data_IF_395878841794
#
_entry.id   IF_395878841794
#
_cell.length_a   1.000
_cell.length_b   1.000
_cell.length_c   1.000
_cell.angle_alpha   90.00
_cell.angle_beta   90.00
_cell.angle_gamma   90.00
#
_symmetry.space_group_name_H-M   'P 1'
#
loop_
_entity.id
_entity.type
_entity.pdbx_description
1 polymer ?
#
# COMPACT_ATOMS: atom_id res chain seq x y z
N UNK A 1 7.81 23.12 -24.09
CA UNK A 1 6.54 23.93 -23.32
C UNK A 1 5.11 23.25 -23.21
N UNK A 2 5.17 22.44 -22.28
CA UNK A 2 3.72 22.30 -21.98
C UNK A 2 3.32 22.50 -20.41
N UNK A 3 1.89 22.81 -19.96
CA UNK A 3 2.06 24.23 -19.06
C UNK A 3 0.75 23.62 -17.92
N UNK A 4 0.77 23.63 -16.50
CA UNK A 4 0.36 23.28 -15.91
C UNK A 4 -0.99 23.27 -16.13
N UNK A 5 -2.19 22.03 -15.46
CA UNK A 5 -3.47 22.02 -15.05
C UNK A 5 -3.18 21.15 -13.84
N UNK A 6 -3.85 22.28 -13.02
CA UNK A 6 -4.78 22.26 -11.71
C UNK A 6 -5.09 20.52 -10.82
N UNK A 7 -4.87 20.29 -9.75
CA UNK A 7 -5.50 20.04 -8.42
C UNK A 7 -7.41 20.12 -9.11
N UNK A 8 -7.70 19.28 -7.76
CA UNK A 8 -9.25 18.58 -7.86
C UNK A 8 -9.65 17.96 -6.35
N UNK A 9 -10.12 19.06 -5.47
CA UNK A 9 -9.67 18.42 -4.15
C UNK A 9 -10.93 19.90 -3.55
N UNK A 10 -12.21 19.80 -3.14
CA UNK A 10 -13.61 20.58 -2.61
C UNK A 10 -12.71 20.73 -1.10
N UNK A 11 -12.66 21.39 -0.48
CA UNK A 11 -12.40 21.95 0.79
C UNK A 11 -14.10 22.88 1.02
N UNK A 12 -14.69 22.41 1.76
CA UNK A 12 -15.87 23.18 2.62
C UNK A 12 -15.53 24.84 3.45
N UNK A 13 -15.95 25.27 3.03
CA UNK A 13 -15.73 26.65 4.01
C UNK A 13 -17.20 27.26 4.48
N UNK A 14 -17.46 27.11 5.63
CA UNK A 14 -18.82 27.64 6.27
C UNK A 14 -18.61 29.26 6.29
N UNK A 15 -19.50 30.30 6.04
CA UNK A 15 -20.05 31.48 6.69
C UNK A 15 -21.07 31.55 7.05
N UNK A 16 -20.73 32.48 8.48
CA UNK A 16 -21.82 32.45 9.28
C UNK A 16 -22.34 34.34 9.14
N UNK A 17 -23.43 34.83 9.10
CA UNK A 17 -24.32 35.68 9.20
C UNK A 17 -25.57 35.70 9.53
N UNK A 18 -25.70 36.72 10.61
CA UNK A 18 -26.99 36.65 11.42
C UNK A 18 -28.56 37.08 10.28
N UNK A 19 -29.99 37.40 11.51
CA UNK A 19 -29.61 37.90 12.88
C UNK A 19 -31.50 38.24 13.20
N UNK A 20 -31.61 38.20 14.29
CA UNK A 20 -32.81 38.54 15.82
C UNK A 20 -33.80 38.81 14.87
N UNK A 21 -34.99 38.01 15.50
CA UNK A 21 -35.86 38.92 16.15
C UNK A 21 -36.50 38.05 17.69
N UNK A 22 -36.92 39.07 18.65
CA UNK A 22 -36.88 38.93 19.86
C UNK A 22 -38.79 38.11 19.98
N UNK A 23 -38.92 37.15 21.10
CA UNK A 23 -40.25 37.34 21.86
C UNK A 23 -39.88 36.84 23.17
N UNK A 24 -40.69 37.19 24.28
CA UNK A 24 -40.18 36.90 25.27
C UNK A 24 -41.41 36.38 26.25
N UNK A 25 -40.81 35.34 27.33
CA UNK A 25 -41.72 35.26 28.12
C UNK A 25 -40.49 34.19 29.62
N UNK A 26 -41.29 34.82 30.44
CA UNK A 26 -40.46 34.08 31.50
C UNK A 26 -41.96 33.65 32.41
N UNK A 27 -40.92 32.31 32.80
CA UNK A 27 -41.69 31.40 33.75
C UNK A 27 -40.56 30.84 34.37
N UNK A 28 -40.54 31.24 36.01
CA UNK A 28 -39.71 30.37 36.82
C UNK A 28 -40.63 29.45 37.57
N UNK A 29 -40.03 28.20 37.63
CA UNK A 29 -40.86 27.46 38.42
C UNK A 29 -38.78 26.51 39.04
N UNK A 30 -39.03 26.28 40.92
CA UNK A 30 -37.76 25.47 41.23
C UNK A 30 -38.04 24.13 40.91
N UNK A 31 -36.94 23.42 41.80
CA UNK A 31 -36.56 22.43 41.32
C UNK A 31 -37.65 20.79 42.00
N UNK A 32 -37.41 19.87 41.67
CA UNK A 32 -38.20 19.07 42.12
C UNK A 32 -37.31 18.11 42.56
N UNK A 33 -36.85 17.50 43.91
CA UNK A 33 -37.07 15.97 44.44
C UNK A 33 -35.92 14.43 43.94
N UNK A 34 -34.53 14.95 44.63
CA UNK A 34 -33.75 13.55 44.71
C UNK A 34 -34.88 12.74 44.78
N UNK A 35 -34.76 11.38 44.00
CA UNK A 35 -34.99 9.83 44.46
C UNK A 35 -33.49 9.18 44.95
N UNK A 36 -33.54 8.56 45.49
CA UNK A 36 -32.74 7.81 46.08
C UNK A 36 -33.77 6.74 46.22
N UNK A 37 -33.10 5.16 44.74
CA UNK A 37 -33.04 3.99 45.38
C UNK A 37 -31.72 3.18 45.64
N UNK A 38 -31.28 2.77 46.39
CA UNK A 38 -30.64 1.57 46.86
C UNK A 38 -29.84 0.33 45.55
N UNK A 39 -29.15 0.93 45.91
CA UNK A 39 -27.56 -0.48 45.23
C UNK A 39 -28.26 -2.02 45.55
N UNK A 40 -28.31 -2.62 44.97
CA UNK A 40 -28.21 -3.88 45.02
C UNK A 40 -26.89 -4.72 44.00
N UNK A 41 -25.98 -4.83 45.08
CA UNK A 41 -24.53 -5.60 44.54
C UNK A 41 -24.83 -7.02 43.70
N UNK A 42 -24.66 -7.16 42.39
CA UNK A 42 -23.90 -8.29 42.28
C UNK A 42 -22.63 -8.23 41.51
N UNK A 43 -22.01 -8.73 42.18
CA UNK A 43 -20.50 -8.65 41.84
C UNK A 43 -20.40 -10.14 41.38
N UNK A 44 -20.33 -10.32 39.94
CA UNK A 44 -19.54 -11.41 39.62
C UNK A 44 -18.79 -11.15 39.33
N UNK A 45 -17.29 -12.04 40.07
CA UNK A 45 -16.03 -11.87 40.14
C UNK A 45 -16.10 -13.14 38.95
N UNK A 46 -14.71 -12.23 37.94
CA UNK A 46 -13.53 -13.39 37.12
C UNK A 46 -13.99 -14.08 35.97
N UNK A 47 -14.65 -13.67 34.96
CA UNK A 47 -14.45 -14.47 33.76
C UNK A 47 -13.50 -14.19 33.39
N UNK A 48 -12.51 -15.02 33.27
CA UNK A 48 -11.34 -15.68 32.41
C UNK A 48 -10.95 -14.32 31.16
N UNK A 49 -9.24 -13.85 32.22
CA UNK A 49 -8.46 -13.63 30.98
C UNK A 49 -7.98 -14.72 30.34
N UNK A 50 -8.70 -15.35 29.51
CA UNK A 50 -8.27 -16.24 28.18
C UNK A 50 -7.24 -14.71 27.51
N UNK A 51 -6.08 -14.71 27.89
CA UNK A 51 -4.58 -14.37 26.78
C UNK A 51 -4.96 -15.57 25.73
N UNK A 52 -6.16 -15.28 25.06
CA UNK A 52 -5.72 -15.69 23.21
C UNK A 52 -4.73 -15.47 22.63
N UNK A 53 -3.58 -16.85 23.13
CA UNK A 53 -2.63 -16.35 21.71
C UNK A 53 -3.22 -16.40 20.55
N UNK A 54 -3.71 -15.35 20.34
CA UNK A 54 -3.99 -14.48 18.78
C UNK A 54 -2.67 -14.85 18.11
N UNK A 55 -3.16 -15.82 17.31
CA UNK A 55 -2.78 -16.84 16.18
C UNK A 55 -2.53 -15.95 15.21
N UNK A 56 -1.50 -15.09 14.67
CA UNK A 56 -0.97 -14.32 13.61
C UNK A 56 -1.10 -14.98 12.36
N UNK A 57 -2.56 -15.29 11.71
CA UNK A 57 -1.98 -15.66 10.34
C UNK A 57 -1.74 -14.93 9.61
N UNK A 58 -1.00 -15.06 8.61
CA UNK A 58 -0.43 -14.72 7.69
C UNK A 58 -0.61 -15.40 6.09
N UNK A 59 -0.62 -14.69 5.04
CA UNK A 59 -0.97 -15.42 3.85
C UNK A 59 0.45 -14.65 3.25
N UNK A 60 0.85 -15.26 2.37
CA UNK A 60 2.65 -15.17 1.66
C UNK A 60 2.28 -15.55 0.22
N UNK A 61 2.48 -14.30 -0.61
CA UNK A 61 2.33 -14.81 -2.24
C UNK A 61 3.74 -14.23 -3.03
N UNK A 62 3.74 -14.90 -3.72
CA UNK A 62 5.07 -14.27 -4.92
C UNK A 62 4.57 -13.34 -5.81
N UNK A 63 5.35 -12.71 -6.05
CA UNK A 63 4.73 -11.05 -6.94
C UNK A 63 4.57 -12.15 -8.53
N UNK A 64 3.75 -11.79 -9.40
CA UNK A 64 3.20 -12.04 -10.62
C UNK A 64 4.63 -11.29 -11.40
N UNK A 65 4.76 -11.58 -12.70
CA UNK A 65 5.69 -11.43 -13.65
C UNK A 65 5.15 -10.33 -14.76
N UNK A 66 3.69 -10.30 -14.80
CA UNK A 66 2.66 -9.54 -15.71
C UNK A 66 2.63 -8.32 -14.60
N UNK A 67 2.25 -7.11 -15.22
CA UNK A 67 1.63 -6.51 -14.41
C UNK A 67 0.56 -5.71 -15.25
N UNK A 68 -0.76 -5.00 -14.78
CA UNK A 68 -1.81 -5.04 -15.34
C UNK A 68 -1.76 -3.73 -14.73
N UNK A 69 -1.21 -2.19 -15.62
CA UNK A 69 -1.21 -0.73 -14.81
C UNK A 69 -2.14 0.14 -15.74
N UNK A 70 -3.45 -0.91 -16.60
CA UNK A 70 -4.36 -0.25 -16.98
C UNK A 70 -5.29 0.91 -15.57
N UNK A 71 -5.31 1.98 -15.99
CA UNK A 71 -6.20 2.93 -15.22
C UNK A 71 -7.54 2.33 -14.72
N UNK A 72 -7.72 2.71 -13.26
CA UNK A 72 -8.92 2.10 -12.28
C UNK A 72 -10.12 2.90 -13.01
N UNK A 73 -11.11 2.44 -13.32
CA UNK A 73 -12.12 3.64 -13.47
C UNK A 73 -12.67 4.27 -12.12
N UNK A 74 -12.99 5.14 -11.65
CA UNK A 74 -13.61 5.65 -10.62
C UNK A 74 -14.49 4.76 -9.74
N UNK A 75 -15.35 4.08 -10.33
CA UNK A 75 -16.37 3.17 -10.17
C UNK A 75 -15.72 2.01 -9.51
N UNK A 76 -14.87 1.34 -10.32
CA UNK A 76 -14.38 -0.20 -9.69
C UNK A 76 -13.50 0.56 -8.35
N UNK A 77 -13.20 1.52 -8.30
CA UNK A 77 -11.71 2.28 -7.10
C UNK A 77 -12.57 2.37 -5.87
N UNK A 78 -14.20 3.22 -6.42
CA UNK A 78 -14.90 3.17 -5.16
C UNK A 78 -15.71 1.45 -4.64
N UNK A 79 -16.02 0.49 -5.36
CA UNK A 79 -16.67 -0.22 -5.48
C UNK A 79 -15.87 -1.76 -4.62
N UNK A 80 -14.33 -1.28 -5.03
CA UNK A 80 -12.85 -2.28 -4.47
C UNK A 80 -12.57 -1.99 -3.23
N UNK A 81 -12.10 -0.30 -3.67
CA UNK A 81 -11.04 -0.07 -2.11
C UNK A 81 -12.30 0.94 -1.16
N UNK A 82 -13.24 1.87 -1.30
CA UNK A 82 -13.96 2.19 -0.88
C UNK A 82 -13.49 4.11 -0.54
N UNK A 83 -13.23 3.63 0.89
CA UNK A 83 -12.51 4.83 1.82
C UNK A 83 -11.10 4.44 1.87
N UNK A 84 -10.38 3.13 1.55
CA UNK A 84 -9.26 2.84 1.75
C UNK A 84 -8.29 3.48 0.59
N UNK A 85 -7.65 4.74 1.05
CA UNK A 85 -6.58 5.36 0.56
C UNK A 85 -5.31 3.94 0.25
N UNK A 86 -4.44 4.44 -0.62
CA UNK A 86 -3.83 3.95 -1.11
C UNK A 86 -2.64 4.12 -0.16
N UNK A 87 -1.50 2.70 0.44
CA UNK A 87 -0.67 2.79 1.26
C UNK A 87 0.86 2.95 0.49
N UNK A 88 1.81 2.77 1.45
CA UNK A 88 3.20 3.08 0.87
C UNK A 88 3.95 1.97 1.39
N UNK A 89 4.71 1.20 0.31
CA UNK A 89 5.82 0.12 0.60
C UNK A 89 6.17 -0.06 1.95
N UNK A 90 6.53 -0.66 2.55
CA UNK A 90 6.99 -0.67 3.83
C UNK A 90 8.28 -1.41 3.69
N UNK A 91 9.18 -0.93 2.38
CA UNK A 91 10.43 -1.22 2.83
C UNK A 91 11.73 -0.83 3.50
N UNK A 92 12.76 -1.61 3.24
CA UNK A 92 14.15 -0.94 3.55
C UNK A 92 14.40 0.15 2.47
N UNK A 93 14.26 1.69 3.09
CA UNK A 93 14.42 2.45 1.52
C UNK A 93 15.62 2.47 0.86
N UNK A 94 16.90 2.37 1.80
CA UNK A 94 18.26 2.47 1.43
C UNK A 94 18.30 1.02 0.11
N UNK A 95 17.83 -0.14 0.64
CA UNK A 95 18.01 -1.35 -0.42
C UNK A 95 17.39 -1.40 -1.46
N UNK A 96 16.15 -0.62 -1.64
CA UNK A 96 15.33 0.07 -2.54
C UNK A 96 15.99 1.07 -3.74
N UNK A 97 16.62 1.99 -2.98
CA UNK A 97 17.35 3.07 -3.79
C UNK A 97 18.73 2.48 -4.13
N UNK A 98 19.17 1.44 -3.91
CA UNK A 98 20.27 0.68 -4.21
C UNK A 98 19.79 0.26 -5.97
N UNK A 99 19.25 -0.92 -5.60
CA UNK A 99 18.57 -1.38 -6.62
C UNK A 99 18.16 -0.55 -7.70
N UNK A 100 17.13 0.49 -7.48
CA UNK A 100 16.77 1.50 -8.47
C UNK A 100 18.13 2.29 -8.74
N UNK A 101 18.86 2.52 -7.90
CA UNK A 101 20.43 3.05 -8.82
C UNK A 101 20.69 2.19 -9.56
N UNK A 102 20.85 1.12 -9.90
CA UNK A 102 21.74 0.38 -10.54
C UNK A 102 20.84 -0.28 -12.07
N UNK A 103 19.17 -0.38 -11.56
CA UNK A 103 18.32 -0.72 -12.45
C UNK A 103 18.64 0.18 -13.50
N UNK A 104 18.25 1.55 -13.07
CA UNK A 104 17.65 2.89 -13.97
C UNK A 104 18.86 3.56 -15.30
N UNK A 105 19.77 2.51 -14.61
CA UNK A 105 21.35 2.90 -15.27
C UNK A 105 21.38 2.03 -16.52
N UNK A 106 21.05 0.94 -16.40
CA UNK A 106 20.79 -0.38 -17.58
C UNK A 106 20.65 0.45 -18.61
N UNK A 107 21.31 0.22 -19.94
CA UNK A 107 20.67 0.20 -21.23
C UNK A 107 19.69 -1.13 -21.00
N UNK A 108 18.97 -0.84 -22.84
CA UNK A 108 17.87 -1.91 -22.86
C UNK A 108 18.96 -3.13 -23.05
N UNK A 109 19.66 -3.39 -23.58
CA UNK A 109 20.32 -4.48 -23.74
C UNK A 109 21.49 -5.35 -22.86
N UNK A 110 21.56 -4.30 -21.78
CA UNK A 110 22.22 -4.75 -20.37
C UNK A 110 21.07 -5.11 -19.60
N UNK A 111 19.90 -4.41 -19.79
CA UNK A 111 18.59 -5.68 -18.81
C UNK A 111 18.51 -6.86 -19.12
N UNK A 112 18.16 -6.68 -20.54
CA UNK A 112 18.09 -7.79 -21.32
C UNK A 112 18.68 -8.96 -21.22
N UNK A 113 20.41 -8.75 -21.19
CA UNK A 113 21.27 -9.84 -20.83
C UNK A 113 21.20 -9.74 -18.80
N UNK A 114 20.98 -8.76 -18.32
CA UNK A 114 20.84 -8.86 -16.53
C UNK A 114 19.38 -9.66 -16.11
N UNK A 115 18.43 -9.23 -16.86
CA UNK A 115 17.13 -10.24 -16.72
C UNK A 115 16.99 -11.74 -17.39
N UNK A 116 17.73 -11.75 -18.54
CA UNK A 116 17.18 -12.79 -18.87
C UNK A 116 16.00 -12.92 -19.97
N UNK A 117 15.52 -11.40 -20.63
CA UNK A 117 14.53 -11.27 -21.10
C UNK A 117 15.20 -10.95 -22.94
N UNK A 118 13.65 -11.18 -23.96
CA UNK A 118 13.59 -10.71 -25.26
C UNK A 118 14.11 -9.01 -25.06
N UNK A 119 14.34 -8.75 -26.39
CA UNK A 119 14.67 -7.36 -26.59
C UNK A 119 13.73 -6.35 -26.73
N UNK A 120 12.41 -6.74 -26.85
CA UNK A 120 11.13 -5.78 -26.81
C UNK A 120 10.77 -6.05 -25.43
N UNK A 121 11.15 -6.74 -24.38
CA UNK A 121 11.06 -6.93 -22.97
C UNK A 121 12.08 -6.28 -22.52
N UNK A 122 13.27 -6.25 -22.73
CA UNK A 122 14.01 -5.12 -22.61
C UNK A 122 14.03 -3.69 -22.41
N UNK A 123 13.24 -3.20 -23.58
CA UNK A 123 12.96 -1.89 -24.01
C UNK A 123 11.85 -1.84 -23.09
N UNK A 124 10.82 -2.16 -22.56
CA UNK A 124 10.05 -2.04 -21.83
C UNK A 124 10.19 -2.27 -20.63
N UNK A 125 11.08 -2.81 -19.92
CA UNK A 125 11.79 -2.63 -18.48
C UNK A 125 12.57 -1.57 -18.70
N UNK A 126 13.15 -0.97 -19.70
CA UNK A 126 13.95 0.12 -19.75
C UNK A 126 13.14 1.81 -19.69
N UNK A 127 12.39 1.56 -20.02
CA UNK A 127 11.06 2.44 -19.89
C UNK A 127 10.37 2.47 -18.38
N UNK A 128 10.22 1.29 -18.09
CA UNK A 128 9.78 1.21 -16.63
C UNK A 128 10.95 2.28 -15.68
N UNK A 129 12.10 1.83 -15.43
CA UNK A 129 12.88 1.79 -15.15
C UNK A 129 13.39 3.21 -15.13
N UNK A 130 13.64 4.12 -16.01
CA UNK A 130 13.73 5.30 -16.86
C UNK A 130 12.78 6.63 -16.32
N UNK A 131 11.43 5.67 -16.15
CA UNK A 131 10.51 6.74 -15.97
C UNK A 131 9.84 6.25 -14.49
N UNK A 132 10.05 5.87 -14.08
CA UNK A 132 10.17 5.30 -12.18
C UNK A 132 10.11 6.96 -11.16
N UNK A 133 9.64 7.27 -10.59
CA UNK A 133 9.51 8.32 -9.74
C UNK A 133 9.90 7.51 -8.61
N UNK A 134 11.19 8.02 -7.68
CA UNK A 134 11.50 7.84 -6.64
C UNK A 134 11.31 8.68 -5.68
N UNK A 135 10.88 9.61 -6.21
CA UNK A 135 10.85 11.25 -5.59
C UNK A 135 9.53 11.31 -4.43
N UNK A 136 8.44 10.39 -5.42
CA UNK A 136 6.83 10.70 -5.04
C UNK A 136 6.82 9.58 -4.46
N UNK A 137 6.05 9.32 -3.41
CA UNK A 137 5.70 8.48 -2.36
C UNK A 137 4.81 7.45 -3.70
N UNK A 138 3.52 8.41 -3.48
CA UNK A 138 2.65 7.80 -4.00
C UNK A 138 2.54 8.66 -5.98
N UNK A 139 3.02 8.37 -6.71
CA UNK A 139 2.98 8.80 -8.05
C UNK A 139 1.67 8.22 -8.72
N UNK A 140 1.27 9.12 -9.19
CA UNK A 140 0.28 8.92 -10.48
C UNK A 140 0.49 7.87 -11.24
N UNK A 141 1.26 7.28 -11.69
CA UNK A 141 1.48 5.64 -12.23
C UNK A 141 1.39 4.63 -11.12
N UNK A 142 1.23 5.23 -10.33
CA UNK A 142 1.06 3.67 -9.32
C UNK A 142 -0.07 3.07 -9.27
N UNK A 143 -0.36 2.30 -8.81
CA UNK A 143 -1.82 1.42 -8.69
C UNK A 143 -1.46 0.37 -7.22
N UNK A 144 -2.61 -0.09 -6.61
CA UNK A 144 -2.34 -1.05 -5.74
C UNK A 144 -1.95 -2.02 -5.90
N UNK A 145 -1.09 -2.75 -5.18
CA UNK A 145 -0.24 -4.43 -5.40
C UNK A 145 -1.05 -5.03 -6.14
N UNK A 146 -2.35 -5.57 -5.21
CA UNK A 146 -3.20 -6.29 -5.39
C UNK A 146 -3.92 -6.06 -6.65
N UNK A 147 -3.77 -5.09 -6.78
CA UNK A 147 -4.67 -4.62 -8.55
C UNK A 147 -3.74 -4.96 -9.65
N UNK A 148 -2.39 -4.79 -9.51
CA UNK A 148 -1.55 -4.61 -10.51
C UNK A 148 -1.14 -5.78 -10.53
N UNK A 149 -0.32 -6.44 -9.80
CA UNK A 149 -0.02 -8.20 -10.30
C UNK A 149 -1.06 -8.54 -10.86
N UNK A 150 -0.57 -8.95 -12.46
CA UNK A 150 -1.86 -9.95 -13.06
C UNK A 150 -1.06 -11.27 -13.42
N UNK A 151 -1.59 -12.21 -12.87
CA UNK A 151 -0.92 -14.03 -12.83
C UNK A 151 -1.97 -14.82 -12.09
N UNK A 152 -1.79 -16.08 -12.70
CA UNK A 152 -3.24 -17.26 -12.34
C UNK A 152 -3.46 -17.08 -11.06
N UNK A 153 -1.98 -17.09 -9.93
CA UNK A 153 -2.64 -16.76 -8.13
C UNK A 153 -3.84 -15.51 -8.05
N UNK A 154 -3.69 -14.60 -8.82
CA UNK A 154 -3.88 -12.78 -9.22
C UNK A 154 -5.24 -13.05 -9.15
N UNK A 155 -5.17 -13.97 -10.33
CA UNK A 155 -6.68 -13.70 -11.06
C UNK A 155 -7.78 -14.87 -10.25
N UNK A 156 -6.97 -15.77 -9.75
CA UNK A 156 -8.05 -16.44 -8.84
C UNK A 156 -8.25 -16.19 -7.94
N UNK A 157 -7.35 -15.19 -7.32
CA UNK A 157 -8.15 -13.89 -6.38
C UNK A 157 -9.19 -13.20 -6.69
N UNK A 158 -9.45 -12.76 -7.45
CA UNK A 158 -10.25 -12.18 -8.55
C UNK A 158 -10.52 -10.26 -7.60
N UNK A 159 -9.51 -9.72 -7.43
CA UNK A 159 -9.69 -8.99 -6.67
C UNK A 159 -10.46 -7.88 -7.01
N UNK A 160 -10.99 -7.53 -8.25
CA UNK A 160 -12.06 -6.98 -8.36
C UNK A 160 -12.80 -6.71 -8.42
N UNK A 161 -13.64 -8.04 -7.67
CA UNK A 161 -14.51 -8.77 -6.95
C UNK A 161 -15.13 -8.27 -5.48
N UNK A 162 -13.60 -8.09 -5.01
CA UNK A 162 -13.61 -7.95 -3.71
C UNK A 162 -14.58 -6.55 -2.69
N UNK A 163 -15.20 -7.10 -1.97
CA UNK A 163 -15.39 -5.42 -1.33
C UNK A 163 -14.31 -5.04 -0.37
N UNK A 164 -14.79 -3.80 0.24
CA UNK A 164 -14.08 -2.88 0.90
C UNK A 164 -13.36 -3.73 1.97
N UNK A 165 -13.83 -4.70 2.79
CA UNK A 165 -14.39 -5.22 4.02
C UNK A 165 -12.71 -6.55 3.68
N UNK A 166 -13.36 -6.89 2.59
CA UNK A 166 -12.26 -8.07 2.05
C UNK A 166 -11.19 -7.21 2.15
N UNK A 167 -10.66 -6.30 1.20
CA UNK A 167 -9.74 -5.29 1.22
C UNK A 167 -8.84 -5.13 2.37
N UNK A 168 -9.49 -4.96 3.60
CA UNK A 168 -8.73 -4.52 4.44
C UNK A 168 -8.52 -5.73 5.49
N UNK A 169 -9.01 -6.97 5.50
CA UNK A 169 -8.69 -8.41 5.55
C UNK A 169 -7.14 -8.55 4.78
N UNK A 170 -7.43 -8.53 3.53
CA UNK A 170 -6.31 -8.93 2.82
C UNK A 170 -5.25 -8.27 3.45
N UNK A 171 -5.18 -6.32 3.45
CA UNK A 171 -4.31 -5.16 3.99
C UNK A 171 -3.19 -5.89 5.09
N UNK A 172 -4.02 -6.74 5.88
CA UNK A 172 -3.71 -6.64 7.36
C UNK A 172 -2.71 -8.20 7.46
N UNK A 173 -3.71 -9.12 6.48
CA UNK A 173 -3.15 -10.72 6.24
C UNK A 173 -2.51 -10.83 4.97
N UNK A 174 -2.12 -10.53 4.15
CA UNK A 174 -2.01 -10.67 2.94
C UNK A 174 -0.04 -10.12 3.00
N UNK A 175 0.69 -10.86 2.24
CA UNK A 175 2.50 -10.18 2.28
C UNK A 175 2.71 -10.71 1.00
N UNK A 176 3.32 -9.81 0.21
CA UNK A 176 3.60 -10.06 -1.19
C UNK A 176 5.17 -10.25 -1.26
N UNK A 177 6.14 -11.12 -1.43
CA UNK A 177 7.62 -11.21 -1.31
C UNK A 177 7.84 -10.54 -2.18
N UNK A 178 8.59 -9.47 -2.72
CA UNK A 178 8.56 -8.24 -3.78
C UNK A 178 10.29 -8.70 -3.93
N UNK A 179 11.16 -8.05 -5.91
CA UNK A 179 12.08 -8.69 -5.63
C UNK A 179 13.07 -6.82 -5.26
N UNK A 180 11.87 -6.07 -5.97
CA UNK A 180 12.28 -4.64 -5.74
C UNK A 180 11.98 -3.98 -4.28
N UNK A 181 10.58 -3.96 -3.99
CA UNK A 181 9.87 -3.40 -2.68
C UNK A 181 10.70 -4.09 -1.58
N UNK A 182 10.95 -5.48 -1.32
CA UNK A 182 10.81 -6.43 -0.29
C UNK A 182 9.54 -7.21 0.00
N UNK A 183 8.81 -6.31 0.58
CA UNK A 183 7.61 -6.93 1.25
C UNK A 183 6.58 -6.38 0.59
N UNK A 184 5.84 -5.87 0.16
CA UNK A 184 4.36 -5.19 -0.39
C UNK A 184 3.25 -6.04 0.41
N UNK A 185 2.50 -5.07 0.81
CA UNK A 185 1.13 -5.09 1.26
C UNK A 185 -0.26 -5.17 -0.13
N UNK A 186 -1.44 -5.74 0.00
CA UNK A 186 -1.83 -5.12 -0.93
C UNK A 186 -2.41 -3.98 -1.77
N UNK A 187 -2.76 -2.64 -0.85
CA UNK A 187 -3.01 -1.55 -0.84
C UNK A 187 -1.67 -0.37 -0.76
N UNK A 188 -0.35 -1.55 -1.11
CA UNK A 188 0.32 -0.23 -1.16
C UNK A 188 0.94 0.09 -3.03
N UNK A 189 1.20 1.33 -3.11
CA UNK A 189 1.32 1.82 -3.66
C UNK A 189 2.55 1.41 -4.86
N UNK A 190 2.16 0.99 -6.09
CA UNK A 190 3.25 0.36 -7.26
C UNK A 190 3.38 0.67 -8.49
N UNK A 191 4.49 1.04 -8.68
CA UNK A 191 4.92 1.56 -10.05
C UNK A 191 5.42 0.85 -10.93
N UNK A 192 4.74 0.55 -12.26
CA UNK A 192 5.47 -0.88 -13.03
C UNK A 192 7.35 -1.14 -12.98
N UNK A 193 7.45 -2.12 -12.93
CA UNK A 193 9.07 -2.01 -12.99
C UNK A 193 9.24 -4.05 -13.69
N UNK A 194 10.45 -4.05 -13.55
CA UNK A 194 10.56 -5.71 -13.65
C UNK A 194 11.72 -6.31 -13.53
N UNK A 195 11.98 -7.11 -12.42
CA UNK A 195 12.99 -7.59 -11.79
C UNK A 195 12.35 -9.25 -11.34
N UNK A 196 13.70 -10.13 -11.26
CA UNK A 196 13.03 -11.52 -10.52
C UNK A 196 13.62 -11.37 -9.32
N UNK A 197 12.71 -12.60 -8.60
CA UNK A 197 14.09 -12.75 -7.40
C UNK A 197 15.02 -13.57 -7.67
N UNK A 198 14.98 -14.00 -9.01
CA UNK A 198 16.11 -15.03 -9.45
C UNK A 198 17.10 -14.35 -9.95
N UNK A 199 17.38 -12.94 -10.04
CA UNK A 199 18.16 -12.46 -10.98
C UNK A 199 19.54 -11.96 -10.53
N UNK A 200 20.00 -13.52 -10.34
CA UNK A 200 21.50 -13.38 -10.00
C UNK A 200 22.67 -12.69 -10.05
N UNK A 201 22.54 -12.17 -11.21
CA UNK A 201 23.75 -10.92 -11.72
C UNK A 201 23.21 -9.61 -11.33
N UNK A 202 22.68 -9.37 -10.86
CA UNK A 202 22.42 -8.06 -9.75
C UNK A 202 23.38 -8.11 -8.50
N UNK A 203 23.03 -9.14 -8.14
CA UNK A 203 24.35 -9.62 -6.72
C UNK A 203 25.85 -8.70 -6.56
N UNK A 204 26.66 -9.15 -7.56
CA UNK A 204 27.82 -8.47 -7.41
C UNK A 204 27.60 -7.00 -7.64
N UNK A 205 26.73 -6.50 -8.53
CA UNK A 205 26.41 -4.96 -8.58
C UNK A 205 25.99 -4.36 -7.06
N UNK A 206 24.93 -4.82 -6.61
CA UNK A 206 24.37 -4.72 -4.97
C UNK A 206 25.85 -4.66 -4.17
N UNK A 207 26.44 -5.69 -4.19
CA UNK A 207 27.86 -5.78 -2.90
C UNK A 207 28.76 -4.38 -3.31
N UNK A 208 28.73 -3.86 -4.70
CA UNK A 208 29.55 -3.37 -5.17
C UNK A 208 29.49 -1.72 -4.48
N UNK A 209 27.88 -1.50 -3.95
CA UNK A 209 26.49 -0.74 -3.02
C UNK A 209 26.91 -0.62 -1.91
N UNK A 210 27.37 -1.48 -1.12
CA UNK A 210 26.75 -2.30 0.50
C UNK A 210 27.77 -2.35 0.96
N UNK A 211 27.78 -1.80 2.57
CA UNK A 211 29.15 -1.75 2.66
C UNK A 211 29.45 -3.94 3.25
N UNK A 212 30.90 -3.98 3.43
CA UNK A 212 31.28 -5.53 2.94
C UNK A 212 30.97 -6.46 4.82
N UNK A 213 30.21 -6.03 5.42
CA UNK A 213 29.91 -6.81 6.20
C UNK A 213 28.34 -7.28 6.39
N UNK A 214 27.62 -7.29 4.33
CA UNK A 214 26.45 -8.26 4.42
C UNK A 214 27.09 -8.82 3.45
N UNK A 215 27.13 -10.43 3.89
CA UNK A 215 27.29 -11.39 3.08
C UNK A 215 26.22 -12.29 2.82
N UNK A 216 25.43 -11.56 0.70
CA UNK A 216 24.32 -12.15 0.44
C UNK A 216 25.16 -12.88 -0.64
N UNK A 217 24.09 -14.02 -1.55
CA UNK A 217 23.91 -14.55 -2.56
C UNK A 217 23.22 -14.59 -3.21
N UNK A 218 21.58 -13.66 -3.14
CA UNK A 218 20.43 -13.73 -3.79
C UNK A 218 19.74 -12.76 -3.24
N UNK A 219 18.59 -12.19 -4.22
CA UNK A 219 17.85 -10.96 -3.75
C UNK A 219 17.14 -11.52 -2.46
N UNK A 220 16.87 -12.52 -2.32
CA UNK A 220 16.21 -13.11 -1.19
C UNK A 220 17.22 -12.73 0.29
N UNK A 221 18.37 -13.40 -0.09
CA UNK A 221 19.22 -13.05 1.40
C UNK A 221 19.45 -11.07 1.38
N UNK A 222 19.42 -10.82 0.14
CA UNK A 222 19.82 -9.38 0.42
C UNK A 222 18.32 -8.70 1.23
N UNK A 223 17.19 -9.30 0.55
CA UNK A 223 15.93 -8.57 1.62
C UNK A 223 15.74 -9.50 3.24
N UNK A 224 16.20 -10.27 3.68
CA UNK A 224 16.36 -10.71 4.85
C UNK A 224 16.43 -9.59 5.99
N UNK A 225 16.23 -10.11 7.12
CA UNK A 225 16.36 -9.27 8.23
C UNK A 225 17.78 -8.84 8.60
#
# INVERSE_FOLDING_TARGET
>A
HWSSADSFFPRKRSQDKGAMTKATAKTTIRPSAKSKHLQSSHKTKGEDSLTESKFMFRMILSPAKTLDMSPLSAQDAESILGDHALTQPDCDVERTQQIFSIMKKQSPSSLGKLLGISPALSQTAHEYWSNFDATNRIPNSAKPALLAFSGAAYLGLQAKTLNPRCIAYLQKHLRIVDPFYGSLRPLDAMQPYRLEMATKSLVPLLKKKTPPSHEFKSLAQYWSP
#
